data_IF_109583911798
#
_entry.id   IF_109583911798
#
_cell.length_a   1.000
_cell.length_b   1.000
_cell.length_c   1.000
_cell.angle_alpha   90.00
_cell.angle_beta   90.00
_cell.angle_gamma   90.00
#
_symmetry.space_group_name_H-M   'P 1'
#
loop_
_entity.id
_entity.type
_entity.pdbx_description
1 polymer ?
#
# COMPACT_ATOMS: atom_id res chain seq x y z
N UNK A 1 37.19 -0.20 84.87
CA UNK A 1 35.81 0.57 84.18
C UNK A 1 35.80 1.69 83.39
N UNK A 2 36.13 1.99 82.00
CA UNK A 2 36.65 3.43 80.91
C UNK A 2 35.78 2.76 80.01
N UNK A 3 34.37 3.65 79.69
CA UNK A 3 34.19 2.59 78.04
C UNK A 3 34.31 3.57 76.87
N UNK A 4 34.42 2.51 75.77
CA UNK A 4 34.80 2.77 74.72
C UNK A 4 33.51 3.57 74.03
N UNK A 5 34.11 4.68 72.84
CA UNK A 5 32.93 5.39 72.29
C UNK A 5 32.65 4.49 70.93
N UNK A 6 31.23 4.42 70.87
CA UNK A 6 30.53 3.98 69.49
C UNK A 6 30.75 5.04 68.45
N UNK A 7 31.33 4.41 67.41
CA UNK A 7 31.11 5.38 65.70
C UNK A 7 29.78 5.39 65.16
N UNK A 8 29.24 6.03 65.49
CA UNK A 8 27.83 6.15 64.26
C UNK A 8 28.55 6.81 62.38
N UNK A 9 28.26 5.67 62.39
CA UNK A 9 28.49 5.86 60.45
C UNK A 9 27.56 6.39 60.00
N UNK A 10 27.29 7.40 59.56
CA UNK A 10 25.67 8.24 58.73
C UNK A 10 25.58 7.26 57.32
N UNK A 11 24.69 6.83 57.04
CA UNK A 11 24.81 6.18 55.58
C UNK A 11 23.87 7.20 54.75
N UNK A 12 24.63 7.89 53.83
CA UNK A 12 24.34 8.91 53.01
C UNK A 12 23.40 8.09 51.82
N UNK A 13 21.81 8.12 51.75
CA UNK A 13 21.47 7.36 50.83
C UNK A 13 20.79 8.76 49.28
N UNK A 14 22.14 8.44 48.47
CA UNK A 14 22.05 8.54 47.18
C UNK A 14 20.83 8.50 46.28
N UNK A 15 19.88 8.87 46.28
CA UNK A 15 19.09 8.93 45.77
C UNK A 15 18.78 9.14 43.86
N UNK A 16 19.57 8.16 43.03
CA UNK A 16 19.41 8.56 41.55
C UNK A 16 18.05 8.50 41.13
N UNK A 17 17.89 10.05 40.60
CA UNK A 17 17.03 9.88 40.33
C UNK A 17 16.40 8.77 38.61
N UNK A 18 15.88 8.08 39.05
CA UNK A 18 15.25 6.98 37.65
C UNK A 18 14.87 7.69 36.92
N UNK A 19 15.35 8.25 35.73
CA UNK A 19 15.23 8.68 33.67
C UNK A 19 13.91 7.43 34.28
N UNK A 20 12.82 7.92 33.29
CA UNK A 20 12.08 6.96 32.96
C UNK A 20 12.62 6.62 31.94
N UNK A 21 13.13 4.88 31.38
CA UNK A 21 13.11 4.17 30.32
C UNK A 21 12.18 3.98 29.51
N UNK A 22 12.43 4.75 28.52
CA UNK A 22 11.02 5.05 27.46
C UNK A 22 10.52 3.59 27.27
N UNK A 23 9.46 3.40 27.55
CA UNK A 23 8.97 1.89 26.93
C UNK A 23 8.61 2.37 25.65
N UNK A 24 9.57 1.72 24.87
CA UNK A 24 8.96 1.27 23.57
C UNK A 24 7.72 0.73 23.24
N UNK A 25 6.57 1.56 22.98
CA UNK A 25 5.39 0.41 22.98
C UNK A 25 5.43 -0.50 22.04
N UNK A 26 5.15 -1.41 22.76
CA UNK A 26 5.41 -3.09 22.05
C UNK A 26 4.34 -3.05 20.72
N UNK A 27 4.94 -3.01 19.82
CA UNK A 27 4.31 -3.54 18.48
C UNK A 27 3.39 -4.29 18.16
N UNK A 28 2.61 -4.39 17.98
CA UNK A 28 1.28 -6.16 19.07
C UNK A 28 1.12 -6.81 17.25
N UNK A 29 1.14 -6.36 16.38
CA UNK A 29 1.02 -6.69 14.85
C UNK A 29 2.57 -7.34 14.20
N UNK A 30 2.62 -9.15 14.19
CA UNK A 30 3.63 -9.95 13.95
C UNK A 30 3.36 -10.48 12.87
N UNK A 31 1.82 -10.54 12.13
CA UNK A 31 1.81 -11.26 10.95
C UNK A 31 2.24 -10.72 9.92
N UNK A 32 3.50 -11.20 8.93
CA UNK A 32 3.72 -10.67 7.89
C UNK A 32 4.15 -12.10 6.57
N UNK A 33 3.62 -12.13 5.61
CA UNK A 33 3.91 -13.42 4.51
C UNK A 33 4.10 -12.49 3.08
N UNK A 34 5.25 -13.29 2.73
CA UNK A 34 6.12 -12.91 1.39
C UNK A 34 6.08 -13.80 0.97
N UNK A 35 5.79 -14.13 -0.28
CA UNK A 35 5.21 -14.77 -1.50
C UNK A 35 6.45 -14.41 -2.85
N UNK A 36 7.64 -15.60 -3.16
CA UNK A 36 7.84 -15.26 -4.08
C UNK A 36 6.93 -16.26 -5.22
N UNK A 37 6.24 -15.32 -6.22
CA UNK A 37 5.38 -15.80 -7.01
C UNK A 37 6.00 -16.57 -8.26
N UNK A 38 5.91 -17.62 -8.64
CA UNK A 38 6.43 -18.71 -9.58
C UNK A 38 7.74 -19.35 -8.43
N UNK A 39 8.45 -18.68 -7.07
CA UNK A 39 8.77 -19.56 -6.37
C UNK A 39 8.73 -20.90 -6.02
N UNK A 40 9.93 -22.00 -6.01
CA UNK A 40 9.76 -23.54 -6.34
C UNK A 40 10.15 -23.65 -4.54
N UNK A 41 10.88 -22.87 -3.93
CA UNK A 41 11.65 -22.99 -2.82
C UNK A 41 11.39 -21.99 -1.61
N UNK A 42 11.02 -22.00 -0.36
CA UNK A 42 11.45 -21.00 0.51
C UNK A 42 12.95 -20.15 -0.12
N UNK A 43 13.08 -18.71 0.40
CA UNK A 43 14.00 -18.11 0.30
C UNK A 43 14.65 -17.46 1.47
N UNK A 44 15.47 -16.56 1.24
CA UNK A 44 15.84 -15.51 2.29
C UNK A 44 16.57 -14.39 1.91
N UNK A 45 15.71 -13.51 1.60
CA UNK A 45 16.84 -11.90 0.41
C UNK A 45 17.91 -11.51 1.72
N UNK A 46 18.97 -10.58 1.05
CA UNK A 46 19.98 -9.80 1.48
C UNK A 46 19.59 -8.96 2.84
N UNK A 47 18.32 -9.01 2.86
CA UNK A 47 17.59 -7.78 4.04
C UNK A 47 16.95 -8.82 4.75
N UNK A 48 17.51 -9.95 5.45
CA UNK A 48 17.07 -11.33 6.31
C UNK A 48 15.54 -11.47 6.34
N UNK A 49 14.75 -11.27 4.91
CA UNK A 49 13.24 -11.27 5.27
C UNK A 49 13.38 -12.76 4.42
N UNK A 50 11.97 -13.51 5.38
CA UNK A 50 12.08 -14.56 4.67
C UNK A 50 11.01 -14.89 3.43
N UNK A 51 11.13 -15.30 2.62
CA UNK A 51 9.94 -15.44 1.19
C UNK A 51 9.64 -17.10 0.90
N UNK A 52 8.34 -17.59 0.91
CA UNK A 52 7.66 -18.91 0.99
C UNK A 52 7.47 -18.96 -0.53
N UNK A 53 8.04 -20.22 -1.08
CA UNK A 53 7.34 -20.95 -2.40
C UNK A 53 6.15 -20.41 -2.31
N UNK A 54 5.84 -20.17 -3.83
CA UNK A 54 4.33 -19.99 -4.55
C UNK A 54 3.20 -20.92 -4.38
N UNK A 55 2.44 -20.14 -3.66
CA UNK A 55 1.17 -20.86 -3.05
C UNK A 55 -0.25 -20.02 -2.79
N UNK A 56 -1.25 -20.07 -2.45
CA UNK A 56 -2.99 -20.43 -2.36
C UNK A 56 -3.45 -19.46 -3.36
N UNK A 57 -2.64 -19.46 -4.98
CA UNK A 57 -3.18 -19.22 -6.41
C UNK A 57 -4.35 -20.31 -6.50
N UNK A 58 -5.01 -19.51 -7.58
CA UNK A 58 -6.07 -20.63 -7.80
C UNK A 58 -5.88 -21.55 -9.44
N UNK A 59 -4.86 -20.96 -10.26
CA UNK A 59 -4.65 -21.37 -11.22
C UNK A 59 -3.06 -21.20 -11.60
N UNK A 60 -3.43 -20.93 -13.10
CA UNK A 60 -1.82 -20.66 -13.94
C UNK A 60 -0.51 -21.43 -13.99
N UNK A 61 0.21 -20.53 -14.64
CA UNK A 61 1.58 -21.21 -15.07
C UNK A 61 2.42 -20.33 -14.61
N UNK A 62 4.30 -21.01 -14.16
CA UNK A 62 5.11 -20.19 -13.69
C UNK A 62 5.93 -20.06 -14.39
N UNK A 63 6.84 -19.29 -14.98
CA UNK A 63 8.23 -18.56 -15.79
C UNK A 63 8.96 -17.92 -14.99
N UNK A 64 10.26 -17.60 -15.81
CA UNK A 64 11.34 -17.26 -15.23
C UNK A 64 11.22 -15.86 -16.11
N UNK A 65 11.70 -14.45 -15.70
CA UNK A 65 11.65 -13.45 -16.34
C UNK A 65 13.03 -13.23 -17.66
N UNK A 66 12.64 -12.64 -18.48
CA UNK A 66 13.64 -12.76 -19.75
C UNK A 66 15.10 -12.47 -19.17
N UNK A 67 15.38 -11.98 -18.68
CA UNK A 67 17.14 -11.46 -18.14
C UNK A 67 17.23 -11.33 -16.25
N UNK A 68 16.91 -12.50 -15.81
CA UNK A 68 16.78 -12.59 -14.57
C UNK A 68 17.97 -11.79 -13.91
N UNK A 69 19.41 -11.88 -14.53
CA UNK A 69 20.51 -11.05 -13.87
C UNK A 69 20.36 -9.62 -13.81
N UNK A 70 19.07 -8.75 -14.43
CA UNK A 70 19.02 -7.32 -14.26
C UNK A 70 18.39 -7.29 -12.76
N UNK A 71 17.70 -8.16 -12.36
CA UNK A 71 17.07 -8.18 -10.87
C UNK A 71 17.76 -9.21 -9.72
N UNK A 72 17.85 -8.05 -8.35
CA UNK A 72 18.75 -7.84 -7.39
C UNK A 72 18.23 -9.39 -6.94
N UNK A 73 16.93 -9.25 -6.44
CA UNK A 73 16.30 -9.88 -5.83
C UNK A 73 15.43 -10.90 -6.36
N UNK A 74 15.61 -12.13 -5.17
CA UNK A 74 15.55 -13.83 -5.89
C UNK A 74 13.32 -13.65 -6.20
N UNK A 75 13.01 -12.86 -5.19
CA UNK A 75 11.28 -13.35 -5.90
C UNK A 75 11.09 -11.91 -6.99
N UNK A 76 11.89 -11.62 -7.47
CA UNK A 76 11.84 -10.46 -9.08
C UNK A 76 12.17 -10.98 -10.24
N UNK A 77 12.94 -12.51 -10.01
CA UNK A 77 13.13 -13.34 -10.98
C UNK A 77 12.40 -14.15 -11.44
N UNK A 78 11.60 -14.53 -10.79
CA UNK A 78 10.25 -15.26 -11.18
C UNK A 78 8.64 -14.77 -11.42
N UNK A 79 8.01 -15.67 -12.28
CA UNK A 79 6.89 -15.26 -11.63
C UNK A 79 5.29 -16.26 -12.25
N UNK A 80 4.61 -15.67 -11.45
CA UNK A 80 2.97 -16.58 -12.12
C UNK A 80 2.61 -15.49 -13.35
N UNK A 81 2.04 -16.53 -13.87
CA UNK A 81 1.23 -16.07 -15.11
C UNK A 81 0.18 -16.51 -15.14
N UNK A 82 -1.44 -16.06 -15.41
CA UNK A 82 -2.45 -16.57 -15.93
C UNK A 82 -3.03 -16.55 -17.36
N UNK A 83 -2.78 -17.53 -18.25
CA UNK A 83 -3.52 -17.88 -19.74
C UNK A 83 -4.87 -17.84 -19.20
N UNK A 84 -5.38 -17.40 -20.16
CA UNK A 84 -6.79 -17.97 -20.64
C UNK A 84 -7.52 -19.22 -20.09
N UNK A 85 -6.82 -20.23 -20.94
CA UNK A 85 -6.52 -21.71 -20.34
C UNK A 85 -7.46 -21.75 -18.96
N UNK A 86 -6.59 -21.29 -18.10
CA UNK A 86 -7.27 -21.26 -16.38
C UNK A 86 -7.91 -19.75 -16.51
N UNK A 87 -9.10 -19.62 -17.30
CA UNK A 87 -10.18 -18.75 -16.84
C UNK A 87 -9.89 -17.23 -17.11
N UNK A 88 -10.81 -16.04 -17.37
CA UNK A 88 -10.52 -15.03 -17.08
C UNK A 88 -10.45 -14.51 -15.41
N UNK A 89 -10.39 -15.10 -15.06
CA UNK A 89 -10.56 -14.57 -13.47
C UNK A 89 -9.48 -15.90 -12.45
N UNK A 90 -8.66 -15.39 -11.71
CA UNK A 90 -7.31 -15.91 -11.16
C UNK A 90 -7.43 -15.06 -9.73
N UNK A 91 -6.97 -15.47 -8.69
CA UNK A 91 -6.66 -15.34 -7.76
C UNK A 91 -5.43 -16.33 -6.55
N UNK A 92 -5.18 -14.93 -5.95
CA UNK A 92 -4.53 -15.96 -4.28
C UNK A 92 -5.54 -15.53 -3.19
N UNK A 93 -5.49 -16.48 -2.58
CA UNK A 93 -6.30 -16.56 -1.64
C UNK A 93 -5.85 -16.71 -0.64
N UNK A 94 -5.30 -16.04 0.29
CA UNK A 94 -4.51 -16.00 1.53
C UNK A 94 -5.30 -15.86 2.73
N UNK A 95 -4.61 -17.51 3.29
CA UNK A 95 -5.87 -17.96 4.36
C UNK A 95 -5.16 -17.84 6.26
N UNK A 96 -6.25 -17.40 6.85
CA UNK A 96 -5.65 -17.68 8.07
C UNK A 96 -5.38 -16.42 8.60
N UNK A 97 -5.83 -15.47 8.07
CA UNK A 97 -5.99 -13.67 8.87
C UNK A 97 -6.87 -13.86 9.59
N UNK A 98 -6.25 -12.33 10.77
CA UNK A 98 -7.66 -11.80 11.50
C UNK A 98 -7.92 -11.05 11.03
N UNK A 99 -9.44 -10.92 11.55
CA UNK A 99 -9.72 -9.76 10.89
C UNK A 99 -9.05 -8.47 11.28
N UNK A 100 -9.13 -7.12 10.26
CA UNK A 100 -8.03 -6.27 10.60
C UNK A 100 -7.76 -5.66 9.63
N UNK A 101 -6.81 -4.79 9.55
CA UNK A 101 -5.81 -3.84 8.36
C UNK A 101 -4.65 -4.62 8.49
N UNK A 102 -4.31 -4.01 6.99
CA UNK A 102 -3.19 -5.14 6.00
C UNK A 102 -2.57 -4.00 5.01
N UNK A 103 -1.30 -3.87 5.12
CA UNK A 103 -0.70 -3.47 3.53
C UNK A 103 -0.28 -4.62 3.10
N UNK A 104 -0.70 -4.69 1.75
CA UNK A 104 -0.37 -5.30 0.09
C UNK A 104 0.30 -4.72 -0.36
N UNK A 105 1.67 -5.56 -0.92
CA UNK A 105 2.62 -4.72 -1.76
C UNK A 105 2.71 -6.19 -3.03
N UNK A 106 2.63 -5.37 -4.47
CA UNK A 106 2.87 -6.39 -5.24
C UNK A 106 4.34 -6.04 -5.73
N UNK A 107 4.74 -7.23 -6.19
CA UNK A 107 5.93 -6.76 -7.70
C UNK A 107 5.51 -7.44 -9.11
N UNK A 108 4.93 -6.59 -9.99
CA UNK A 108 4.57 -7.13 -10.96
C UNK A 108 6.07 -6.59 -12.01
N UNK A 109 6.35 -7.70 -12.90
CA UNK A 109 7.14 -7.12 -14.03
C UNK A 109 6.51 -8.39 -15.19
N UNK A 110 6.94 -7.67 -16.60
CA UNK A 110 6.73 -8.74 -17.46
C UNK A 110 7.97 -9.15 -18.11
N UNK A 111 9.18 -8.40 -18.36
CA UNK A 111 10.30 -8.76 -19.04
C UNK A 111 10.37 -9.93 -20.21
N UNK A 112 9.33 -9.83 -20.96
CA UNK A 112 9.21 -10.47 -22.23
C UNK A 112 9.23 -11.96 -21.87
N UNK A 113 8.21 -12.34 -20.88
CA UNK A 113 9.31 -13.92 -20.17
C UNK A 113 8.85 -14.74 -21.20
N UNK A 114 7.72 -14.57 -22.20
CA UNK A 114 7.00 -15.04 -23.32
C UNK A 114 7.67 -14.89 -24.51
N UNK A 115 8.33 -14.47 -24.62
CA UNK A 115 9.12 -13.73 -26.28
C UNK A 115 8.33 -13.13 -27.13
N UNK A 116 6.99 -13.09 -26.63
CA UNK A 116 6.14 -12.07 -27.33
C UNK A 116 5.91 -10.51 -27.69
N UNK A 117 7.03 -10.10 -26.93
CA UNK A 117 7.22 -8.41 -27.25
C UNK A 117 5.83 -7.67 -26.75
N UNK A 118 4.95 -8.11 -26.04
CA UNK A 118 3.58 -7.59 -26.10
C UNK A 118 3.39 -8.03 -24.26
N UNK A 119 3.70 -6.75 -23.68
CA UNK A 119 2.93 -6.37 -22.09
C UNK A 119 1.19 -6.79 -22.07
N UNK A 120 1.23 -7.34 -20.93
CA UNK A 120 -0.26 -7.72 -21.08
C UNK A 120 -1.27 -6.77 -20.32
N UNK A 121 -2.76 -6.57 -20.77
CA UNK A 121 -3.30 -5.89 -20.23
C UNK A 121 -4.08 -6.68 -19.30
N UNK A 122 -4.95 -6.29 -17.82
CA UNK A 122 -5.35 -6.94 -16.82
C UNK A 122 -5.51 -6.11 -15.58
N UNK A 123 -7.05 -6.27 -15.10
CA UNK A 123 -6.79 -5.61 -13.92
C UNK A 123 -6.52 -6.37 -12.45
N UNK A 124 -6.60 -5.95 -11.38
CA UNK A 124 -6.16 -6.20 -10.68
C UNK A 124 -7.14 -5.88 -9.26
N UNK A 125 -8.05 -6.91 -8.77
CA UNK A 125 -8.93 -6.36 -7.38
C UNK A 125 -8.36 -7.43 -6.12
N UNK A 126 -8.51 -6.22 -4.98
CA UNK A 126 -8.81 -6.76 -3.66
C UNK A 126 -9.69 -6.72 -3.06
N UNK A 127 -9.81 -7.51 -2.30
CA UNK A 127 -11.23 -7.74 -1.38
C UNK A 127 -12.48 -7.44 -2.29
N UNK A 128 -12.49 -7.92 -4.39
CA UNK A 128 -13.58 -7.40 -4.18
C UNK A 128 -13.81 -6.16 -5.02
N UNK A 129 -12.43 -5.08 -5.00
CA UNK A 129 -12.46 -3.80 -5.31
C UNK A 129 -11.05 -3.68 -6.43
N UNK A 130 -11.35 -3.08 -7.25
CA UNK A 130 -10.22 -3.19 -8.30
C UNK A 130 -9.54 -1.78 -7.89
N UNK A 131 -8.05 -2.26 -7.99
CA UNK A 131 -6.98 -1.39 -7.66
C UNK A 131 -5.83 -0.98 -8.25
N UNK A 132 -5.51 -1.91 -9.40
CA UNK A 132 -4.56 -1.99 -10.17
C UNK A 132 -4.79 -2.15 -11.39
N UNK A 133 -4.79 -1.39 -12.02
CA UNK A 133 -4.95 -1.36 -14.14
C UNK A 133 -3.14 -1.67 -14.93
N UNK A 134 -3.53 -2.45 -15.85
CA UNK A 134 -2.38 -2.54 -16.55
C UNK A 134 -2.92 -2.87 -17.50
N UNK A 135 -1.87 -1.28 -18.86
CA UNK A 135 -2.58 -1.41 -20.10
C UNK A 135 -1.42 -1.69 -20.91
N UNK A 136 -1.43 -2.41 -21.78
CA UNK A 136 -0.66 -2.50 -23.08
C UNK A 136 -0.74 -1.31 -23.72
N UNK A 137 0.37 -0.97 -24.79
CA UNK A 137 1.59 -1.41 -23.94
C UNK A 137 2.27 -0.60 -22.87
N UNK A 138 3.18 -1.48 -22.35
CA UNK A 138 3.59 -0.32 -20.45
C UNK A 138 4.70 0.30 -21.09
N UNK A 139 5.00 1.15 -19.92
CA UNK A 139 6.35 1.91 -20.52
C UNK A 139 7.41 0.94 -20.27
N UNK A 140 8.67 1.10 -20.90
CA UNK A 140 9.72 0.90 -21.24
C UNK A 140 10.45 0.53 -19.72
N UNK A 141 10.39 1.15 -18.77
CA UNK A 141 11.39 0.93 -17.68
C UNK A 141 10.54 -0.30 -16.93
N UNK A 142 9.11 0.08 -16.91
CA UNK A 142 8.18 -0.97 -16.28
C UNK A 142 8.09 -2.35 -16.60
N UNK A 143 8.20 -2.20 -18.12
CA UNK A 143 7.96 -3.67 -18.86
C UNK A 143 9.56 -4.78 -18.50
N UNK A 144 10.30 -3.69 -18.22
CA UNK A 144 12.07 -4.58 -18.38
C UNK A 144 12.87 -4.80 -17.04
N UNK A 145 11.94 -3.43 -15.91
CA UNK A 145 12.58 -3.48 -14.56
C UNK A 145 11.60 -4.35 -13.49
N UNK A 146 10.40 -3.84 -14.45
CA UNK A 146 9.08 -4.02 -13.55
C UNK A 146 8.68 -2.67 -11.93
N UNK A 147 7.50 -3.04 -11.29
CA UNK A 147 7.15 -1.87 -10.85
C UNK A 147 6.70 -2.66 -9.30
N UNK A 148 6.84 -2.18 -7.83
CA UNK A 148 6.34 -2.24 -6.95
C UNK A 148 4.99 -1.82 -7.03
N UNK A 149 4.00 -2.03 -6.36
CA UNK A 149 2.58 -1.07 -5.62
C UNK A 149 2.18 -1.74 -4.18
N UNK A 150 1.75 -0.94 -3.54
CA UNK A 150 1.40 -1.32 -2.23
C UNK A 150 -0.07 0.01 -2.42
N UNK A 151 -0.93 -0.93 -1.10
CA UNK A 151 -1.98 -0.01 -0.70
C UNK A 151 -2.25 -0.75 0.41
N UNK A 152 -3.84 -0.05 1.34
CA UNK A 152 -4.21 -0.43 2.72
C UNK A 152 -5.13 -1.09 2.71
N UNK A 153 -5.66 -2.12 3.16
CA UNK A 153 -6.93 -2.76 2.99
C UNK A 153 -7.65 -3.19 4.22
N UNK A 154 -9.18 -3.74 4.62
CA UNK A 154 -9.26 -4.63 5.33
C UNK A 154 -10.15 -5.50 5.29
N UNK A 155 -9.59 -6.55 6.45
CA UNK A 155 -9.92 -8.16 6.14
C UNK A 155 -11.03 -8.44 7.05
N UNK A 156 -12.25 -9.23 6.93
CA UNK A 156 -13.36 -9.44 7.76
C UNK A 156 -13.77 -11.01 8.06
N UNK A 157 -13.38 -12.03 6.86
CA UNK A 157 -13.27 -13.00 7.15
C UNK A 157 -12.37 -14.07 6.74
N UNK A 158 -11.48 -14.14 7.75
CA UNK A 158 -10.18 -14.96 7.35
C UNK A 158 -9.43 -15.20 6.39
N UNK A 159 -9.51 -14.46 5.02
CA UNK A 159 -9.16 -14.44 4.00
C UNK A 159 -8.83 -13.40 3.42
N UNK A 160 -7.79 -13.38 2.66
CA UNK A 160 -7.56 -11.95 1.63
C UNK A 160 -7.51 -12.85 0.03
N UNK A 161 -8.57 -12.15 -0.26
CA UNK A 161 -8.52 -12.34 -2.07
C UNK A 161 -7.51 -11.28 -2.81
N UNK A 162 -6.60 -11.89 -3.59
CA UNK A 162 -5.86 -10.75 -4.54
C UNK A 162 -6.25 -11.28 -5.80
N UNK A 163 -7.11 -11.15 -7.24
CA UNK A 163 -7.84 -11.46 -8.11
C UNK A 163 -7.35 -10.16 -9.03
N UNK A 164 -7.01 -11.40 -10.01
CA UNK A 164 -6.70 -11.02 -11.77
C UNK A 164 -7.59 -11.59 -12.50
N UNK A 165 -7.83 -10.31 -13.39
CA UNK A 165 -8.81 -10.22 -14.28
C UNK A 165 -8.52 -10.01 -15.78
N UNK A 166 -7.90 -11.18 -16.67
CA UNK A 166 -7.62 -10.92 -18.08
C UNK A 166 -7.97 -9.73 -18.85
N UNK A 167 -7.86 -9.31 -19.62
CA UNK A 167 -8.50 -8.58 -21.03
C UNK A 167 -7.88 -9.25 -21.93
N UNK A 168 -9.49 -9.91 -22.78
CA UNK A 168 -8.78 -10.16 -24.30
C UNK A 168 -8.25 -11.34 -24.00
N UNK A 169 -6.81 -11.54 -24.40
CA UNK A 169 -6.66 -12.55 -24.34
C UNK A 169 -5.10 -12.57 -23.76
N UNK A 170 -4.84 -11.79 -23.18
CA UNK A 170 -3.56 -11.15 -22.34
C UNK A 170 -3.39 -12.52 -20.71
N UNK A 171 -2.78 -12.44 -20.54
CA UNK A 171 -2.12 -13.19 -19.07
C UNK A 171 -1.47 -12.42 -18.45
N UNK A 172 -2.56 -12.20 -17.47
CA UNK A 172 -1.97 -11.44 -15.72
C UNK A 172 -0.75 -11.56 -15.94
N UNK A 173 0.04 -10.98 -14.74
CA UNK A 173 1.71 -11.48 -14.53
C UNK A 173 1.64 -11.10 -13.55
N UNK A 174 2.42 -11.46 -12.05
CA UNK A 174 2.84 -10.93 -10.71
C UNK A 174 3.76 -12.20 -10.33
N UNK A 175 4.92 -11.27 -9.67
CA UNK A 175 6.22 -11.60 -9.34
C UNK A 175 6.61 -11.91 -8.03
N UNK A 176 6.01 -10.91 -6.75
CA UNK A 176 5.97 -10.85 -5.89
C UNK A 176 4.58 -10.32 -5.13
N UNK A 177 4.32 -11.51 -4.45
CA UNK A 177 2.81 -10.58 -2.93
C UNK A 177 3.52 -10.64 -1.58
N UNK A 178 3.24 -9.83 -0.77
CA UNK A 178 3.38 -9.11 0.01
C UNK A 178 1.84 -8.31 1.33
N UNK A 179 2.55 -8.96 1.96
CA UNK A 179 0.99 -8.75 2.88
C UNK A 179 1.57 -8.73 4.76
N UNK A 180 0.92 -7.25 5.16
CA UNK A 180 1.68 -7.01 6.23
C UNK A 180 0.59 -6.49 7.33
N UNK A 181 -0.21 -7.17 8.26
CA UNK A 181 -0.34 -6.98 9.52
C UNK A 181 -0.08 -5.42 10.24
N UNK A 182 -0.93 -4.80 10.06
CA UNK A 182 -1.16 -3.36 10.76
C UNK A 182 -2.06 -2.75 11.80
N UNK A 183 -1.53 -1.61 12.58
CA UNK A 183 -3.10 -1.15 13.26
C UNK A 183 -3.93 -0.45 12.73
N UNK A 184 -5.01 -1.29 12.86
CA UNK A 184 -6.16 -1.04 12.57
C UNK A 184 -6.67 0.49 12.70
N UNK A 185 -6.71 1.18 13.40
CA UNK A 185 -6.65 2.77 13.37
C UNK A 185 -5.47 3.28 12.31
N UNK A 186 -4.65 2.60 11.91
CA UNK A 186 -3.81 3.30 10.97
C UNK A 186 -4.14 3.66 9.76
N UNK A 187 -4.12 4.89 9.15
CA UNK A 187 -4.44 5.41 7.70
C UNK A 187 -6.15 5.56 7.67
N UNK A 188 -6.82 5.76 8.79
CA UNK A 188 -8.24 5.67 8.78
C UNK A 188 -8.76 6.81 8.09
N UNK A 189 -9.28 6.76 7.23
CA UNK A 189 -10.24 7.24 6.48
C UNK A 189 -12.07 7.15 6.10
N UNK A 190 -12.39 5.81 6.27
CA UNK A 190 -12.93 5.36 6.24
C UNK A 190 -12.88 3.82 6.36
N UNK A 191 -13.72 3.21 6.88
CA UNK A 191 -13.56 1.72 7.52
C UNK A 191 -13.52 1.02 6.51
N UNK A 192 -14.19 1.44 5.06
CA UNK A 192 -14.45 0.23 3.57
C UNK A 192 -13.14 0.53 2.56
N UNK A 193 -12.84 1.50 2.69
CA UNK A 193 -12.20 2.27 1.57
C UNK A 193 -10.74 1.23 1.46
N UNK A 194 -10.22 1.34 0.19
CA UNK A 194 -8.65 0.75 0.34
C UNK A 194 -7.99 2.17 -0.27
N UNK A 195 -7.10 2.20 0.47
CA UNK A 195 -5.93 3.79 0.01
C UNK A 195 -5.00 2.76 -0.77
N UNK A 196 -4.53 3.22 -2.26
CA UNK A 196 -3.92 2.97 -3.22
C UNK A 196 -2.78 4.13 -3.06
N UNK A 197 -1.66 3.43 -2.78
CA UNK A 197 -0.27 4.36 -2.85
C UNK A 197 -0.06 4.77 -4.43
N UNK A 198 -0.63 6.11 -4.70
CA UNK A 198 -0.11 6.60 -5.92
C UNK A 198 1.23 7.69 -5.99
N UNK A 199 2.09 7.80 -4.54
CA UNK A 199 3.28 8.59 -4.51
C UNK A 199 3.35 8.60 -2.77
N UNK A 200 4.58 7.56 -2.75
CA UNK A 200 5.15 7.89 -1.40
C UNK A 200 6.64 8.72 -1.16
N UNK A 201 7.09 9.59 -1.08
CA UNK A 201 8.37 9.70 -1.04
C UNK A 201 9.19 10.82 0.20
N UNK A 202 10.26 10.80 0.42
CA UNK A 202 10.85 10.95 1.60
C UNK A 202 11.85 12.00 1.16
N UNK A 203 11.98 13.14 1.70
CA UNK A 203 12.65 14.43 1.00
C UNK A 203 13.99 14.44 1.14
N UNK A 204 14.76 14.82 1.06
CA UNK A 204 16.39 14.88 0.67
C UNK A 204 17.09 13.71 0.96
N UNK A 205 16.57 12.49 0.31
CA UNK A 205 17.23 10.83 0.30
C UNK A 205 16.89 10.42 -0.56
N UNK A 206 17.90 9.55 -0.78
CA UNK A 206 17.73 8.46 -1.92
C UNK A 206 16.49 7.42 -1.60
N UNK A 207 16.11 6.40 -2.60
CA UNK A 207 15.02 5.42 -1.95
C UNK A 207 15.38 4.86 -1.12
N UNK A 208 14.58 4.08 -0.08
CA UNK A 208 14.83 3.20 0.78
C UNK A 208 13.95 2.49 2.01
N UNK A 209 13.94 2.01 2.16
CA UNK A 209 12.76 0.82 2.90
C UNK A 209 12.81 -0.65 1.88
N UNK A 210 11.71 -1.62 2.32
CA UNK A 210 12.14 -3.11 2.11
C UNK A 210 12.58 -3.24 0.73
N UNK A 211 13.13 -4.23 0.15
CA UNK A 211 13.65 -4.64 -1.34
C UNK A 211 14.98 -3.08 -1.59
N UNK A 212 15.55 -2.15 -0.67
CA UNK A 212 15.80 -1.25 -1.49
C UNK A 212 17.34 -0.37 -0.36
N UNK A 213 16.57 -0.93 1.09
CA UNK A 213 17.65 -0.61 2.30
C UNK A 213 17.51 -1.31 3.24
N UNK A 214 18.61 -1.52 4.43
CA UNK A 214 18.15 -2.00 6.13
C UNK A 214 17.65 -1.01 7.13
N UNK A 215 16.64 -0.02 6.38
CA UNK A 215 16.48 0.92 6.79
C UNK A 215 14.90 0.08 7.46
N UNK A 216 14.40 0.39 8.78
CA UNK A 216 13.24 -0.43 9.01
C UNK A 216 12.06 0.32 8.93
N UNK A 217 10.71 0.68 8.45
CA UNK A 217 9.46 0.56 8.80
C UNK A 217 8.52 -0.86 9.09
N UNK A 218 7.87 -0.55 10.42
CA UNK A 218 7.18 -1.51 11.52
C UNK A 218 6.16 -2.16 10.02
N UNK A 219 5.50 -0.78 9.11
CA UNK A 219 4.11 -1.35 8.57
C UNK A 219 5.04 -1.93 6.85
N UNK A 220 6.37 -1.93 6.58
CA UNK A 220 7.15 -2.08 5.66
C UNK A 220 6.95 -1.44 4.59
N UNK A 221 6.63 0.19 4.48
CA UNK A 221 6.53 0.90 3.85
C UNK A 221 7.95 0.87 2.99
N UNK A 222 7.81 1.54 1.87
CA UNK A 222 9.29 1.62 1.10
C UNK A 222 8.71 3.00 0.61
N UNK A 223 9.59 4.27 0.83
CA UNK A 223 9.66 5.45 0.17
C UNK A 223 10.81 5.86 -0.56
N UNK A 224 10.18 6.66 -1.64
CA UNK A 224 10.90 6.86 -3.16
C UNK A 224 11.46 8.34 -2.98
N UNK A 225 12.46 8.52 -3.66
CA UNK A 225 13.33 9.89 -2.88
C UNK A 225 12.31 11.09 -3.74
N UNK A 226 12.07 12.20 -3.17
CA UNK A 226 11.14 13.15 -3.26
C UNK A 226 11.71 14.08 -5.19
N UNK A 227 12.72 13.66 -5.48
CA UNK A 227 13.56 14.40 -6.73
C UNK A 227 12.69 14.31 -8.09
N UNK A 228 11.92 12.88 -8.08
CA UNK A 228 10.82 12.11 -9.05
C UNK A 228 9.66 13.30 -8.75
N UNK A 229 9.43 13.62 -8.01
CA UNK A 229 7.93 14.02 -7.95
C UNK A 229 8.20 15.30 -8.41
N UNK A 230 9.11 16.28 -7.95
CA UNK A 230 9.32 17.83 -7.63
C UNK A 230 9.43 18.38 -9.34
N UNK A 231 8.44 19.17 -9.44
CA UNK A 231 8.20 20.19 -10.61
C UNK A 231 9.29 21.03 -11.16
N UNK A 232 9.78 20.69 -12.55
CA UNK A 232 11.10 20.61 -13.14
C UNK A 232 10.71 21.67 -13.68
N UNK A 233 9.37 22.38 -13.77
CA UNK A 233 9.28 23.93 -14.24
C UNK A 233 9.45 25.00 -13.32
N UNK A 234 9.34 24.65 -11.81
CA UNK A 234 9.38 25.34 -10.59
C UNK A 234 10.19 26.02 -10.52
N UNK A 235 11.73 25.22 -10.18
CA UNK A 235 13.07 25.65 -10.22
C UNK A 235 13.81 26.75 -11.40
N UNK A 236 13.16 26.34 -12.85
CA UNK A 236 13.47 26.91 -13.41
C UNK A 236 12.86 28.67 -13.54
N UNK A 237 11.84 28.43 -13.50
CA UNK A 237 11.07 29.82 -13.34
C UNK A 237 11.41 30.62 -12.14
N UNK A 238 11.46 30.31 -11.12
CA UNK A 238 11.86 31.13 -9.94
C UNK A 238 13.61 31.25 -9.82
N UNK A 239 14.41 30.18 -10.02
CA UNK A 239 15.50 30.59 -10.09
C UNK A 239 15.93 30.08 -8.58
N UNK A 240 15.01 29.29 -7.55
CA UNK A 240 15.69 28.51 -6.18
C UNK A 240 15.94 27.29 -6.63
N UNK A 241 16.98 27.29 -5.53
CA UNK A 241 17.27 26.10 -5.40
C UNK A 241 17.21 25.11 -4.74
N UNK A 242 16.46 23.59 -4.65
CA UNK A 242 16.01 22.62 -3.87
C UNK A 242 17.30 22.75 -2.80
N UNK A 243 16.99 22.31 -1.85
CA UNK A 243 18.64 22.17 -0.78
C UNK A 243 18.12 21.23 0.06
N UNK A 244 18.54 19.76 0.29
CA UNK A 244 18.54 19.43 1.55
C UNK A 244 19.19 19.53 2.64
N UNK A 245 18.87 19.37 3.46
CA UNK A 245 19.11 19.52 5.08
C UNK A 245 19.09 18.60 5.81
N UNK A 246 19.80 18.11 6.75
CA UNK A 246 19.62 16.74 7.55
C UNK A 246 19.78 17.18 9.35
N UNK A 247 19.04 16.28 10.06
CA UNK A 247 19.03 16.57 11.35
C UNK A 247 20.21 16.34 12.10
N UNK A 248 20.73 17.54 13.00
CA UNK A 248 21.89 17.45 13.71
C UNK A 248 21.63 16.46 14.86
N UNK A 249 20.19 16.21 15.10
CA UNK A 249 19.87 15.51 16.22
C UNK A 249 18.69 14.74 16.10
N UNK A 250 18.37 13.91 17.42
CA UNK A 250 17.15 12.93 16.95
C UNK A 250 15.93 13.56 16.81
N UNK A 251 15.38 13.08 16.26
CA UNK A 251 13.83 13.77 16.21
C UNK A 251 12.88 13.17 16.70
N UNK A 252 12.36 13.28 18.00
CA UNK A 252 11.51 12.95 18.58
C UNK A 252 9.54 12.86 17.96
N UNK A 253 8.75 12.73 18.95
CA UNK A 253 7.20 12.40 18.57
C UNK A 253 7.36 11.09 16.88
N UNK A 254 8.48 10.32 16.87
CA UNK A 254 8.02 9.38 15.84
C UNK A 254 8.34 8.03 16.01
N UNK A 255 8.00 6.95 15.16
CA UNK A 255 7.49 5.53 15.38
C UNK A 255 6.04 5.36 16.84
N UNK A 256 5.29 6.10 16.37
CA UNK A 256 4.13 6.24 17.72
C UNK A 256 2.97 5.37 16.81
N UNK A 257 2.13 4.77 17.35
CA UNK A 257 0.33 4.54 17.42
C UNK A 257 -0.27 5.97 16.13
N UNK A 258 -1.27 6.02 15.87
CA UNK A 258 -1.09 4.88 15.21
C UNK A 258 -0.88 3.97 13.83
N UNK A 259 0.37 5.27 13.18
CA UNK A 259 0.64 5.13 11.87
C UNK A 259 1.91 4.54 12.29
N UNK A 260 2.97 5.10 13.07
CA UNK A 260 4.52 4.25 13.31
C UNK A 260 5.41 4.45 12.23
N UNK A 261 5.68 6.10 12.09
CA UNK A 261 6.31 6.62 10.51
C UNK A 261 7.35 6.52 10.97
N UNK A 262 8.17 5.75 10.48
CA UNK A 262 9.65 5.73 11.04
C UNK A 262 11.07 7.02 10.84
N UNK A 263 11.79 6.98 12.08
CA UNK A 263 12.37 7.84 12.36
C UNK A 263 13.06 8.48 11.08
N UNK A 264 13.79 7.81 10.05
CA UNK A 264 14.54 7.84 9.48
C UNK A 264 13.58 9.02 8.03
N UNK A 265 12.28 8.84 7.94
CA UNK A 265 11.54 10.27 7.62
C UNK A 265 11.93 11.14 7.86
N UNK A 266 11.96 11.23 8.88
CA UNK A 266 12.22 12.80 9.66
C UNK A 266 13.61 13.51 9.78
N UNK A 267 14.68 12.29 9.81
CA UNK A 267 16.24 12.99 9.58
C UNK A 267 16.85 13.74 8.18
N UNK A 268 15.83 13.85 7.63
CA UNK A 268 16.22 14.93 6.09
C UNK A 268 15.10 15.33 5.89
N UNK A 269 15.46 16.94 5.11
CA UNK A 269 13.83 17.56 4.39
C UNK A 269 14.83 17.93 3.63
N UNK A 270 14.15 18.92 2.68
CA UNK A 270 14.31 19.81 1.59
C UNK A 270 13.58 20.89 2.15
N UNK A 271 14.56 22.39 1.40
CA UNK A 271 14.08 23.31 1.60
C UNK A 271 14.49 24.26 0.31
N UNK A 272 14.29 25.88 0.16
CA UNK A 272 14.70 26.36 -0.97
C UNK A 272 15.45 27.57 -0.62
N UNK A 273 16.30 28.04 -1.65
CA UNK A 273 17.27 28.92 -1.44
C UNK A 273 17.19 29.72 -2.75
N UNK A 274 17.51 30.92 -2.60
CA UNK A 274 17.73 32.18 -4.03
C UNK A 274 16.41 33.48 -3.82
N UNK A 275 17.17 34.50 -4.43
CA UNK A 275 16.31 35.73 -4.55
C UNK A 275 14.91 35.60 -5.07
N UNK A 276 13.73 35.79 -5.05
CA UNK A 276 12.39 35.68 -5.43
C UNK A 276 11.71 34.41 -5.08
N UNK A 277 10.68 34.43 -4.30
CA UNK A 277 9.19 33.83 -4.87
C UNK A 277 9.55 32.21 -4.56
N UNK A 278 9.97 32.12 -3.34
CA UNK A 278 10.94 30.74 -3.01
C UNK A 278 9.79 29.29 -3.03
N UNK A 279 9.30 29.04 -3.50
CA UNK A 279 7.94 27.97 -3.58
C UNK A 279 8.71 26.42 -3.56
N UNK A 280 8.43 25.63 -3.04
CA UNK A 280 8.76 23.85 -3.66
C UNK A 280 7.70 23.48 -3.77
N UNK A 281 7.35 22.99 -5.24
CA UNK A 281 6.08 22.42 -5.77
C UNK A 281 6.49 20.93 -6.50
N UNK A 282 5.35 20.26 -6.19
CA UNK A 282 5.56 18.59 -6.45
C UNK A 282 4.74 18.96 -7.32
N UNK A 283 4.60 17.32 -8.24
CA UNK A 283 3.58 17.33 -9.57
C UNK A 283 3.54 15.76 -9.63
N UNK A 284 2.01 15.71 -8.72
CA UNK A 284 1.85 13.96 -8.52
C UNK A 284 1.02 13.02 -9.28
N UNK A 285 1.09 12.40 -10.24
CA UNK A 285 0.76 11.63 -10.90
C UNK A 285 -0.53 10.56 -10.11
N UNK A 286 -1.82 11.05 -10.92
CA UNK A 286 -2.65 10.39 -10.31
C UNK A 286 -4.00 10.49 -11.41
N UNK A 287 -5.17 9.68 -11.17
CA UNK A 287 -6.09 9.91 -11.78
C UNK A 287 -7.57 10.51 -12.03
N UNK A 288 -8.19 10.71 -12.61
CA UNK A 288 -9.19 11.57 -12.75
C UNK A 288 -10.40 10.61 -12.12
N UNK A 289 -11.16 11.53 -11.24
CA UNK A 289 -12.85 11.41 -10.92
C UNK A 289 -12.43 10.61 -9.29
N UNK A 290 -11.12 10.64 -8.87
CA UNK A 290 -11.01 9.74 -7.57
C UNK A 290 -10.95 10.88 -6.92
N UNK A 291 -11.01 10.69 -5.06
CA UNK A 291 -10.84 11.29 -4.08
C UNK A 291 -9.50 11.00 -3.63
N UNK A 292 -8.48 11.90 -3.03
CA UNK A 292 -7.13 11.33 -2.55
C UNK A 292 -7.24 11.72 -1.37
N UNK A 293 -5.88 11.19 -0.39
CA UNK A 293 -5.18 11.67 0.76
C UNK A 293 -4.47 12.19 0.87
N UNK A 294 -3.79 13.46 0.92
CA UNK A 294 -2.29 13.87 1.21
C UNK A 294 -2.00 13.44 2.67
N UNK A 295 -0.79 12.63 3.05
CA UNK A 295 -0.42 12.71 4.13
C UNK A 295 0.93 13.82 4.36
N UNK A 296 1.25 15.01 4.86
CA UNK A 296 2.41 16.03 4.69
C UNK A 296 3.22 15.33 6.29
N UNK A 297 4.25 15.22 6.21
CA UNK A 297 5.52 14.87 7.23
C UNK A 297 6.24 16.06 6.93
N UNK A 298 6.29 16.79 8.69
CA UNK A 298 7.50 17.83 9.06
C UNK A 298 7.99 17.72 9.70
N UNK A 299 9.82 18.03 10.03
CA UNK A 299 10.13 18.38 11.21
C UNK A 299 10.92 19.66 11.22
N UNK A 300 10.33 20.40 12.41
CA UNK A 300 11.49 21.39 12.63
C UNK A 300 13.44 20.83 12.90
N UNK A 301 14.26 20.98 11.76
CA UNK A 301 15.46 19.88 11.82
C UNK A 301 16.59 21.26 11.41
N UNK A 302 16.11 22.58 11.49
CA UNK A 302 16.80 23.50 11.29
C UNK A 302 17.12 24.53 12.50
N UNK A 303 18.41 24.31 13.25
CA UNK A 303 18.56 24.40 14.32
C UNK A 303 18.42 26.82 14.58
N UNK A 304 18.70 27.50 13.29
CA UNK A 304 18.33 28.74 12.97
C UNK A 304 16.75 29.07 13.03
N UNK A 305 15.86 27.90 12.72
CA UNK A 305 14.43 28.46 13.48
C UNK A 305 14.45 27.86 14.67
N UNK A 306 14.13 28.63 15.77
CA UNK A 306 14.43 28.53 17.08
C UNK A 306 13.54 29.08 18.55
N UNK A 307 12.36 29.81 17.38
CA UNK A 307 11.19 30.08 18.12
C UNK A 307 10.01 30.03 17.25
N UNK A 308 8.49 30.00 17.05
CA UNK A 308 7.67 30.32 16.64
C UNK A 308 7.40 31.99 15.95
N UNK A 309 7.31 31.72 14.73
CA UNK A 309 7.09 32.97 13.53
C UNK A 309 8.16 33.22 12.78
N UNK A 310 9.22 32.04 13.01
CA UNK A 310 10.45 32.26 12.36
C UNK A 310 10.55 31.07 11.15
N UNK A 311 9.25 30.15 10.92
CA UNK A 311 9.42 29.72 9.26
C UNK A 311 7.63 29.16 9.65
N UNK A 312 7.31 30.15 8.63
CA UNK A 312 5.62 30.17 8.05
C UNK A 312 5.27 29.99 7.23
N UNK A 313 4.78 28.97 6.10
CA UNK A 313 4.54 29.05 4.71
C UNK A 313 3.16 28.28 5.01
N UNK A 314 2.60 28.43 3.69
CA UNK A 314 0.91 27.83 2.92
C UNK A 314 1.20 26.55 2.50
N UNK A 315 0.27 25.92 2.69
CA UNK A 315 0.47 24.47 1.45
C UNK A 315 -0.82 24.76 0.60
N UNK A 316 -0.45 24.77 -1.15
CA UNK A 316 -1.44 25.15 -1.84
C UNK A 316 -1.42 23.64 -2.59
N UNK A 317 -2.82 23.27 -2.58
CA UNK A 317 -2.85 22.24 -3.39
C UNK A 317 -4.08 22.60 -4.41
N UNK A 318 -3.57 22.03 -5.68
CA UNK A 318 -4.06 22.76 -7.26
C UNK A 318 -4.75 24.16 -6.95
N UNK A 319 -3.84 25.08 -6.58
CA UNK A 319 -4.44 26.50 -5.93
C UNK A 319 -5.13 27.14 -5.18
N UNK A 320 -5.70 26.00 -4.26
CA UNK A 320 -6.28 26.33 -3.25
C UNK A 320 -5.21 26.31 -1.83
N UNK A 321 -5.34 27.30 -1.01
CA UNK A 321 -4.77 27.00 0.17
C UNK A 321 -5.43 26.07 1.08
N UNK A 322 -5.21 25.05 1.20
CA UNK A 322 -5.45 24.11 2.39
C UNK A 322 -4.68 23.78 4.12
N UNK A 323 -3.81 24.91 3.99
CA UNK A 323 -3.10 25.13 5.28
C UNK A 323 -2.17 26.27 5.68
N UNK A 324 -1.86 26.86 6.55
CA UNK A 324 -0.85 27.93 6.88
C UNK A 324 -0.03 27.10 8.44
N UNK A 325 1.20 26.92 8.37
CA UNK A 325 2.06 25.64 8.86
C UNK A 325 3.10 26.92 9.69
N UNK A 326 2.98 26.50 10.87
CA UNK A 326 4.28 26.56 11.65
C UNK A 326 5.14 25.91 12.34
N UNK A 327 5.64 25.03 12.03
CA UNK A 327 6.19 23.77 12.76
C UNK A 327 6.69 24.00 13.70
N UNK A 328 7.73 24.82 14.33
CA UNK A 328 7.67 25.01 15.37
C UNK A 328 6.88 25.53 16.42
N UNK A 329 6.03 26.16 16.07
CA UNK A 329 4.69 26.62 16.69
C UNK A 329 4.06 25.13 17.10
N UNK A 330 3.57 24.51 16.41
CA UNK A 330 3.26 23.39 16.89
C UNK A 330 3.63 22.07 17.55
N UNK A 331 5.17 21.48 16.89
CA UNK A 331 5.95 20.57 18.06
C UNK A 331 7.52 20.94 18.55
N UNK A 332 7.45 22.05 18.40
CA UNK A 332 8.86 22.82 19.11
C UNK A 332 10.01 22.39 17.48
N UNK A 333 11.40 22.23 18.13
CA UNK A 333 12.22 21.97 17.05
C UNK A 333 12.65 20.28 17.24
N UNK A 334 13.21 19.68 16.04
CA UNK A 334 13.58 18.03 15.74
C UNK A 334 12.28 17.35 16.82
N UNK A 335 11.13 17.82 16.27
CA UNK A 335 10.14 16.66 16.59
C UNK A 335 9.29 16.86 15.69
N UNK A 336 8.66 15.18 15.55
CA UNK A 336 7.51 14.99 13.83
C UNK A 336 6.42 15.82 14.33
N UNK A 337 5.76 16.35 13.13
CA UNK A 337 4.45 16.82 12.62
C UNK A 337 3.62 16.44 11.29
N UNK A 338 2.61 15.56 11.43
CA UNK A 338 2.26 15.33 10.14
C UNK A 338 0.99 15.69 10.37
N UNK A 339 0.32 16.59 8.98
CA UNK A 339 -1.11 16.63 8.15
C UNK A 339 -1.78 16.24 7.31
N UNK A 340 -2.75 15.99 7.64
CA UNK A 340 -3.52 15.45 6.28
C UNK A 340 -4.49 16.21 5.96
N UNK A 341 -5.11 16.08 4.61
CA UNK A 341 -5.89 16.54 3.56
C UNK A 341 -6.32 15.76 2.61
N UNK A 342 -7.48 16.06 2.25
CA UNK A 342 -8.22 14.98 1.29
C UNK A 342 -8.84 15.86 0.00
N UNK A 343 -8.21 15.73 -1.01
CA UNK A 343 -8.59 16.36 -2.29
C UNK A 343 -9.81 15.29 -2.55
N UNK A 344 -10.96 15.84 -3.02
CA UNK A 344 -12.23 15.35 -3.26
C UNK A 344 -12.30 15.63 -4.88
N UNK A 345 -12.77 14.35 -6.16
CA UNK A 345 -13.30 14.52 -7.12
C UNK A 345 -12.51 15.08 -7.99
N UNK A 346 -11.38 14.62 -7.94
CA UNK A 346 -10.11 15.34 -8.74
C UNK A 346 -10.39 15.44 -10.37
N UNK A 347 -10.35 16.06 -11.45
CA UNK A 347 -10.55 16.44 -12.39
C UNK A 347 -9.55 16.34 -13.38
N UNK A 348 -8.54 16.25 -12.83
CA UNK A 348 -6.99 16.21 -13.35
C UNK A 348 -6.15 14.81 -13.23
N UNK A 349 -5.35 14.56 -14.14
CA UNK A 349 -4.64 12.92 -14.18
C UNK A 349 -3.00 13.50 -13.50
N UNK A 350 -2.79 14.50 -13.00
CA UNK A 350 -2.18 15.48 -12.13
C UNK A 350 -2.88 16.16 -10.78
N UNK A 351 -1.80 15.98 -9.46
CA UNK A 351 -1.94 16.96 -8.28
C UNK A 351 -0.48 17.60 -8.23
N UNK A 352 -1.43 19.15 -8.01
CA UNK A 352 -0.16 19.75 -7.53
C UNK A 352 -0.17 20.24 -6.45
N UNK A 353 1.07 20.14 -5.31
CA UNK A 353 1.21 20.51 -4.31
C UNK A 353 2.40 21.74 -4.18
N UNK A 354 2.01 22.66 -3.45
CA UNK A 354 2.72 23.68 -3.59
C UNK A 354 3.30 24.12 -2.09
N UNK A 355 4.28 24.56 -1.37
CA UNK A 355 4.75 25.05 -0.36
C UNK A 355 5.13 26.83 -0.55
N UNK A 356 4.13 27.45 -0.14
CA UNK A 356 4.51 29.16 -0.34
C UNK A 356 5.15 29.57 0.75
N UNK A 357 5.88 30.62 0.50
CA UNK A 357 6.63 31.01 2.03
C UNK A 357 5.56 32.43 2.46
N UNK A 358 5.50 32.46 3.45
CA UNK A 358 5.21 33.34 4.54
C UNK A 358 5.97 34.49 5.48
N UNK A 359 7.10 33.75 6.02
CA UNK A 359 8.40 33.80 6.61
C UNK A 359 9.35 32.91 6.44
N UNK A 360 10.15 33.18 5.74
CA UNK A 360 11.25 32.00 5.84
C UNK A 360 10.88 31.02 4.94
N UNK A 361 12.03 29.94 4.14
CA UNK A 361 11.87 29.40 3.15
C UNK A 361 10.79 28.09 3.96
N UNK A 362 10.07 27.24 3.21
CA UNK A 362 9.36 26.24 4.12
C UNK A 362 10.12 25.25 3.65
N UNK A 363 9.74 23.99 4.07
CA UNK A 363 10.33 22.68 4.40
C UNK A 363 9.90 21.35 5.06
N UNK A 364 9.97 20.38 4.13
CA UNK A 364 9.32 19.02 4.09
C UNK A 364 10.05 18.07 4.43
N UNK A 365 9.90 16.86 4.86
CA UNK A 365 10.47 15.35 5.52
C UNK A 365 10.02 14.53 3.77
N UNK A 366 8.51 14.67 3.77
CA UNK A 366 7.86 13.84 3.02
C UNK A 366 6.63 14.05 2.66
N UNK A 367 6.14 13.36 1.80
CA UNK A 367 4.49 13.20 1.40
C UNK A 367 4.23 11.90 0.67
N UNK A 368 3.29 11.51 1.29
CA UNK A 368 1.92 10.47 0.69
C UNK A 368 1.24 10.57 0.01
N UNK A 369 0.89 10.05 -1.03
CA UNK A 369 -0.25 10.59 -1.67
C UNK A 369 -1.11 9.20 -2.32
N UNK A 370 -2.58 9.08 -1.80
CA UNK A 370 -3.26 7.74 -1.73
C UNK A 370 -4.58 7.86 -2.57
N UNK A 371 -5.14 7.20 -3.40
CA UNK A 371 -6.36 7.10 -4.18
C UNK A 371 -7.25 7.06 -3.03
N UNK A 372 -8.15 7.19 -2.81
CA UNK A 372 -9.63 6.30 -1.77
C UNK A 372 -10.37 5.97 -2.85
N UNK A 373 -10.10 4.35 -2.83
CA UNK A 373 -11.35 3.86 -3.21
C UNK A 373 -11.69 2.96 -2.77
N UNK A 374 -13.50 3.22 -2.79
CA UNK A 374 -14.69 3.11 -2.36
C UNK A 374 -14.83 1.79 -2.34
N UNK A 375 -15.71 0.89 -1.25
CA UNK A 375 -15.98 -0.32 -1.31
C UNK A 375 -16.78 -0.71 -2.42
N UNK A 376 -16.74 -1.77 -3.29
CA UNK A 376 -17.58 -1.99 -4.21
C UNK A 376 -18.66 -3.07 -3.58
N UNK A 377 -19.99 -3.20 -4.29
CA UNK A 377 -20.99 -4.45 -3.61
C UNK A 377 -20.44 -5.41 -3.71
N UNK A 378 -20.34 -6.29 -2.66
CA UNK A 378 -20.08 -7.74 -2.46
C UNK A 378 -21.16 -8.60 -2.40
N UNK A 379 -20.84 -10.10 -2.83
CA UNK A 379 -22.27 -11.63 -2.97
C UNK A 379 -22.55 -11.18 -1.54
N UNK A 380 -23.42 -11.43 -0.66
CA UNK A 380 -23.83 -12.25 0.05
C UNK A 380 -23.22 -12.90 0.15
N UNK A 381 -22.69 -13.21 1.83
CA UNK A 381 -21.85 -13.91 2.48
C UNK A 381 -21.87 -15.60 2.41
N UNK A 382 -23.62 -15.66 2.49
CA UNK A 382 -24.16 -17.04 2.58
C UNK A 382 -24.43 -17.41 1.30
N UNK A 383 -24.54 -16.55 0.21
CA UNK A 383 -24.09 -16.95 -1.16
C UNK A 383 -23.21 -17.01 -1.76
N UNK A 384 -22.13 -16.83 -1.44
CA UNK A 384 -20.50 -17.03 -1.53
C UNK A 384 -19.98 -18.27 -0.82
N UNK A 385 -20.44 -19.06 0.36
CA UNK A 385 -20.40 -20.15 0.59
C UNK A 385 -21.07 -20.95 -0.27
N UNK A 386 -22.34 -20.82 -0.69
CA UNK A 386 -22.79 -21.52 -1.39
C UNK A 386 -21.96 -22.17 -2.87
N UNK A 387 -21.71 -20.51 -3.26
CA UNK A 387 -21.19 -20.81 -4.64
C UNK A 387 -19.60 -21.82 -4.56
N UNK A 388 -18.78 -21.51 -3.34
CA UNK A 388 -17.64 -22.34 -3.25
C UNK A 388 -18.01 -23.91 -3.05
N UNK A 389 -19.18 -23.87 -1.98
CA UNK A 389 -19.34 -25.69 -2.15
C UNK A 389 -19.96 -26.13 -3.59
N UNK A 390 -20.82 -25.58 -4.37
CA UNK A 390 -21.37 -25.55 -5.20
C UNK A 390 -19.91 -26.42 -6.88
N UNK A 391 -18.88 -24.91 -6.45
CA UNK A 391 -17.61 -25.41 -7.29
C UNK A 391 -16.83 -26.51 -7.27
N UNK A 392 -16.89 -26.26 -5.79
CA UNK A 392 -15.98 -27.60 -5.11
C UNK A 392 -17.30 -29.01 -5.46
N UNK A 393 -18.27 -29.09 -5.24
CA UNK A 393 -19.42 -30.41 -5.38
C UNK A 393 -19.05 -30.82 -7.22
N UNK A 394 -19.57 -29.82 -7.67
CA UNK A 394 -19.48 -29.88 -9.33
C UNK A 394 -18.13 -29.85 -10.10
N UNK A 395 -16.88 -30.07 -8.90
CA UNK A 395 -15.76 -30.20 -9.82
C UNK A 395 -15.48 -28.90 -10.99
N UNK A 396 -15.81 -28.01 -11.02
CA UNK A 396 -15.96 -26.94 -11.84
C UNK A 396 -14.07 -26.67 -12.39
N UNK A 397 -14.43 -26.75 -13.29
CA UNK A 397 -12.85 -26.32 -14.21
C UNK A 397 -12.54 -25.22 -14.16
N UNK A 398 -11.14 -25.19 -13.76
CA UNK A 398 -10.20 -23.87 -13.65
C UNK A 398 -10.59 -22.91 -15.12
N UNK A 399 -11.21 -23.43 -15.76
CA UNK A 399 -11.38 -22.61 -17.20
C UNK A 399 -12.11 -21.73 -17.08
N UNK A 400 -13.05 -21.72 -16.19
CA UNK A 400 -14.52 -21.30 -15.71
C UNK A 400 -14.20 -19.80 -14.91
N UNK A 401 -13.35 -20.18 -14.31
CA UNK A 401 -12.69 -18.53 -14.19
C UNK A 401 -13.71 -18.21 -12.47
N UNK A 402 -14.45 -19.77 -11.65
CA UNK A 402 -14.89 -19.47 -10.60
C UNK A 402 -13.84 -19.67 -9.29
N UNK A 403 -13.57 -18.27 -9.21
CA UNK A 403 -12.59 -17.30 -8.00
C UNK A 403 -12.66 -16.15 -7.58
N UNK A 404 -12.53 -16.23 -6.39
CA UNK A 404 -13.07 -14.96 -5.37
C UNK A 404 -14.24 -14.64 -5.00
N UNK A 405 -14.78 -13.89 -5.12
CA UNK A 405 -16.43 -13.51 -5.28
C UNK A 405 -17.09 -13.84 -6.14
N UNK A 406 -18.18 -14.16 -6.12
CA UNK A 406 -18.64 -14.64 -7.80
C UNK A 406 -19.67 -13.81 -8.37
N UNK A 407 -19.56 -12.65 -7.63
CA UNK A 407 -20.54 -11.20 -8.81
C UNK A 407 -19.22 -10.25 -8.24
N UNK A 408 -18.77 -10.06 -7.67
CA UNK A 408 -17.48 -8.49 -7.78
C UNK A 408 -16.37 -8.75 -7.95
N UNK A 409 -15.31 -7.90 -8.55
CA UNK A 409 -16.11 -6.50 -8.30
C UNK A 409 -17.23 -5.90 -9.58
N UNK A 410 -18.04 -5.25 -9.36
CA UNK A 410 -19.54 -4.47 -10.13
C UNK A 410 -18.67 -4.28 -11.78
N UNK A 411 -17.41 -3.58 -11.85
CA UNK A 411 -16.98 -3.64 -12.98
C UNK A 411 -16.62 -4.49 -14.16
N UNK A 412 -16.79 -5.21 -13.71
CA UNK A 412 -16.40 -6.99 -14.24
C UNK A 412 -17.50 -8.11 -14.37
N UNK A 413 -17.39 -8.59 -15.60
CA UNK A 413 -18.62 -9.52 -14.90
C UNK A 413 -18.17 -10.87 -14.14
N UNK A 414 -19.61 -11.22 -13.51
CA UNK A 414 -19.54 -12.44 -12.39
C UNK A 414 -18.56 -13.64 -12.93
N UNK A 415 -18.86 -14.49 -11.84
CA UNK A 415 -18.12 -16.07 -12.68
C UNK A 415 -19.15 -16.50 -13.66
N UNK A 416 -18.37 -17.08 -14.70
CA UNK A 416 -18.73 -17.46 -15.95
C UNK A 416 -20.07 -18.51 -15.50
N UNK A 417 -21.30 -17.96 -16.55
CA UNK A 417 -22.46 -19.06 -16.25
C UNK A 417 -23.45 -18.11 -14.99
N UNK A 418 -22.55 -17.46 -13.98
CA UNK A 418 -23.81 -16.64 -13.28
C UNK A 418 -24.11 -15.64 -13.60
N UNK A 419 -25.33 -15.09 -12.75
CA UNK A 419 -25.66 -13.73 -13.18
C UNK A 419 -25.85 -13.18 -11.74
N UNK A 420 -25.83 -12.28 -11.80
CA UNK A 420 -25.99 -11.70 -10.47
C UNK A 420 -26.85 -10.00 -10.34
N UNK A 421 -27.47 -9.79 -9.10
CA UNK A 421 -28.55 -8.74 -9.53
C UNK A 421 -27.80 -7.34 -7.86
N UNK A 422 -28.23 -6.51 -7.87
CA UNK A 422 -27.81 -5.41 -7.08
C UNK A 422 -29.06 -5.73 -6.02
N UNK A 423 -29.00 -5.56 -4.78
CA UNK A 423 -30.42 -5.49 -4.07
C UNK A 423 -30.45 -3.85 -3.10
N UNK A 424 -31.87 -3.43 -2.97
CA UNK A 424 -32.16 -2.15 -2.28
C UNK A 424 -31.06 -1.91 -1.37
N UNK A 425 -30.33 -3.31 -0.21
CA UNK A 425 -30.12 -2.86 0.90
C UNK A 425 -28.35 -2.55 0.06
N UNK A 426 -27.69 -2.70 -1.14
CA UNK A 426 -26.93 -2.24 -1.49
C UNK A 426 -25.57 -4.04 -1.25
N UNK A 427 -26.16 -4.97 -1.11
CA UNK A 427 -25.36 -6.45 -1.98
C UNK A 427 -25.93 -6.62 -3.18
N UNK A 428 -24.56 -7.65 -3.58
CA UNK A 428 -25.11 -8.53 -4.72
C UNK A 428 -25.64 -10.18 -4.09
N UNK A 429 -26.26 -10.55 -5.28
CA UNK A 429 -27.12 -11.83 -4.78
C UNK A 429 -26.95 -12.20 -6.08
N UNK A 430 -27.41 -13.60 -6.36
CA UNK A 430 -26.87 -14.61 -7.88
C UNK A 430 -28.49 -14.89 -7.86
N UNK A 431 -28.94 -14.26 -9.47
CA UNK A 431 -30.14 -14.82 -9.43
C UNK A 431 -30.22 -15.73 -10.48
N UNK A 432 -28.92 -15.98 -11.62
CA UNK A 432 -29.13 -17.11 -12.36
C UNK A 432 -27.64 -18.20 -12.15
N UNK A 433 -27.78 -18.99 -12.33
CA UNK A 433 -26.76 -20.27 -12.97
C UNK A 433 -26.58 -20.72 -14.11
N UNK A 434 -25.92 -20.94 -15.10
CA UNK A 434 -26.35 -21.17 -16.44
C UNK A 434 -24.92 -22.20 -15.94
N UNK A 435 -25.19 -23.57 -16.09
CA UNK A 435 -24.19 -24.96 -15.63
C UNK A 435 -24.15 -25.24 -17.72
N UNK A 436 -25.18 -25.17 -18.38
CA UNK A 436 -25.40 -26.07 -19.26
C UNK A 436 -24.41 -26.00 -20.33
N UNK A 437 -24.44 -27.35 -20.74
CA UNK A 437 -23.34 -28.08 -21.85
C UNK A 437 -21.90 -27.95 -21.13
N UNK A 438 -21.33 -27.51 -19.92
CA UNK A 438 -20.17 -27.57 -19.64
C UNK A 438 -19.48 -29.36 -19.17
N UNK A 439 -20.18 -29.91 -19.19
CA UNK A 439 -19.77 -31.56 -18.99
C UNK A 439 -19.17 -31.74 -17.63
N UNK A 440 -19.90 -30.82 -16.65
CA UNK A 440 -19.72 -30.68 -14.83
C UNK A 440 -20.04 -32.37 -14.81
N UNK A 441 -19.12 -32.39 -14.04
CA UNK A 441 -19.13 -33.59 -12.99
C UNK A 441 -19.28 -33.46 -11.48
N UNK A 442 -20.31 -34.59 -10.74
CA UNK A 442 -20.26 -34.70 -9.82
C UNK A 442 -21.88 -34.21 -9.23
N UNK A 443 -21.78 -33.69 -7.96
CA UNK A 443 -23.51 -33.33 -7.58
C UNK A 443 -23.50 -31.67 -6.97
N UNK A 444 -25.14 -31.48 -6.87
CA UNK A 444 -25.67 -30.47 -6.33
C UNK A 444 -25.19 -30.05 -4.65
N UNK A 445 -24.71 -29.72 -4.09
CA UNK A 445 -24.55 -29.31 -2.87
C UNK A 445 -25.91 -29.06 -1.99
N UNK A 446 -26.24 -29.47 -1.12
CA UNK A 446 -27.26 -28.85 -0.30
C UNK A 446 -27.50 -27.51 -0.02
N UNK A 447 -25.74 -26.97 0.24
CA UNK A 447 -25.64 -25.35 0.16
C UNK A 447 -26.13 -24.44 -0.51
N UNK A 448 -26.78 -25.20 -1.54
CA UNK A 448 -27.43 -24.56 -2.73
C UNK A 448 -29.10 -23.70 -2.40
N UNK A 449 -29.37 -24.56 -1.36
CA UNK A 449 -30.19 -23.89 -0.14
C UNK A 449 -30.27 -22.29 0.67
N UNK A 450 -28.78 -21.96 0.48
CA UNK A 450 -28.52 -20.69 0.73
C UNK A 450 -28.86 -19.78 -0.13
N UNK A 451 -28.67 -20.29 -2.03
CA UNK A 451 -29.18 -19.24 -3.07
C UNK A 451 -30.69 -19.22 -2.69
N UNK A 452 -30.81 -17.81 -1.82
CA UNK A 452 -32.34 -17.89 -1.70
C UNK A 452 -32.99 -16.55 -2.93
N UNK A 453 -32.22 -16.03 -3.67
CA UNK A 453 -32.38 -15.31 -4.98
C UNK A 453 -32.54 -15.82 -5.90
N UNK A 454 -31.96 -17.10 -6.19
CA UNK A 454 -31.59 -17.88 -7.69
C UNK A 454 -32.99 -18.40 -7.90
N UNK A 455 -33.56 -17.54 -9.28
CA UNK A 455 -34.91 -17.95 -9.93
C UNK A 455 -34.30 -19.16 -11.12
N UNK A 456 -34.77 -20.43 -10.78
CA UNK A 456 -35.50 -21.82 -11.64
C UNK A 456 -35.66 -21.13 -12.41
N UNK A 457 -35.97 -20.83 -14.11
CA UNK A 457 -36.40 -20.92 -15.14
C UNK A 457 -36.86 -22.38 -15.40
N UNK A 458 -38.18 -22.50 -15.73
CA UNK A 458 -38.55 -24.05 -15.79
C UNK A 458 -38.95 -23.95 -17.77
#
# INVERSE_FOLDING_TARGET
MTPFPFFFILFFFCLFPFLPSSSSLHYPYNYSLHIDCGGLSNSTDIFNTTWVSDRYFTGGAISVVSEPLHFQHSQEKTLRYFPISSGKKNCYVIPNLSSGRYQLRTFTVYDNYDGKSHSPSFDVSVEGNVVFQWRSPWHEDITRAGAYSDLFFTVSDDEANVCFYSIATDSPVIASLEITQIDPASYLVNDTSILVNYGRFSSGSDQWGPGFSNDTDRFGRSWQSDTEFRSKVAGKTTGAIVKAISAIKNVINVDRAPNYFPLKLYQSAVTVIGEGGEFLEYQLPVDAKLDYLLWFHFAEIDVSVNKAGKRVFEIVVNGENVSRVDIYKEVGSFAAYDFKYVVKNLSSAELSVRFVPIVGAPVICGLENYAIIPADLKTLPAQVVAMKALKESLKVPDRMGWNGDPCAPTTWDAWEGVTCRSTTNGSLVISQIDLGSQGLKGYISDQIGLLSNLELKF
#
